data_IF_823868011751
#
_entry.id   IF_823868011751
#
_cell.length_a   1.000
_cell.length_b   1.000
_cell.length_c   1.000
_cell.angle_alpha   90.00
_cell.angle_beta   90.00
_cell.angle_gamma   90.00
#
_symmetry.space_group_name_H-M   'P 1'
#
loop_
_entity.id
_entity.type
_entity.pdbx_description
1 polymer ?
#
# COMPACT_ATOMS: atom_id res chain seq x y z
N UNK A 1 12.55 -25.89 -15.63
CA UNK A 1 11.60 -25.30 -15.63
C UNK A 1 11.88 -25.15 -14.04
N UNK A 2 11.72 -25.51 -12.83
CA UNK A 2 11.78 -25.03 -11.53
C UNK A 2 12.37 -23.58 -11.13
N UNK A 3 13.84 -23.73 -11.28
CA UNK A 3 14.42 -22.59 -11.18
C UNK A 3 14.09 -21.48 -12.04
N UNK A 4 13.09 -21.53 -13.37
CA UNK A 4 12.56 -20.51 -13.93
C UNK A 4 11.42 -19.51 -12.74
N UNK A 5 10.54 -20.82 -12.69
CA UNK A 5 9.57 -20.05 -11.57
C UNK A 5 10.16 -19.87 -10.00
N UNK A 6 10.25 -20.55 -9.49
CA UNK A 6 11.46 -19.82 -8.26
C UNK A 6 12.16 -18.58 -8.63
N UNK A 7 12.63 -18.13 -9.76
CA UNK A 7 13.08 -16.76 -10.04
C UNK A 7 11.71 -15.42 -10.19
N UNK A 8 10.66 -16.26 -11.38
CA UNK A 8 9.66 -15.09 -11.15
C UNK A 8 8.89 -15.02 -9.21
N UNK A 9 8.75 -16.32 -8.83
CA UNK A 9 8.15 -15.85 -7.67
C UNK A 9 8.87 -14.95 -6.42
N UNK A 10 10.59 -14.23 -6.79
CA UNK A 10 10.92 -13.62 -6.02
C UNK A 10 11.12 -12.48 -6.59
N UNK A 11 10.76 -12.41 -8.37
CA UNK A 11 10.30 -11.20 -8.86
C UNK A 11 9.06 -10.87 -8.51
N UNK A 12 7.94 -11.24 -8.38
CA UNK A 12 6.77 -11.27 -7.89
C UNK A 12 6.72 -10.67 -6.23
N UNK A 13 7.93 -10.92 -5.48
CA UNK A 13 8.23 -10.71 -3.87
C UNK A 13 8.49 -9.20 -3.65
N UNK A 14 9.71 -8.94 -4.42
CA UNK A 14 10.03 -7.94 -4.37
C UNK A 14 9.79 -6.65 -5.09
N UNK A 15 8.55 -6.91 -5.98
CA UNK A 15 7.65 -6.06 -6.47
C UNK A 15 6.37 -5.66 -5.64
N UNK A 16 6.17 -6.97 -4.76
CA UNK A 16 5.41 -6.75 -3.42
C UNK A 16 5.50 -5.79 -2.81
N UNK A 17 7.20 -5.77 -2.06
CA UNK A 17 7.74 -5.08 -1.24
C UNK A 17 7.74 -3.24 -1.42
N UNK A 18 8.03 -3.68 -2.45
CA UNK A 18 8.00 -2.12 -3.22
C UNK A 18 6.93 -1.37 -3.23
N UNK A 19 6.05 -2.27 -3.43
CA UNK A 19 4.53 -1.61 -3.97
C UNK A 19 4.50 -1.13 -2.51
N UNK A 20 4.38 -2.42 -1.07
CA UNK A 20 3.90 -1.59 0.29
C UNK A 20 4.96 -0.55 0.91
N UNK A 21 6.38 -0.28 0.54
CA UNK A 21 7.04 0.89 0.39
C UNK A 21 6.27 1.68 -0.21
N UNK A 22 5.92 2.04 -0.79
CA UNK A 22 5.53 3.08 -1.65
C UNK A 22 3.61 3.58 -0.95
N UNK A 23 3.06 2.13 -0.49
CA UNK A 23 1.89 2.47 -0.29
C UNK A 23 2.06 3.15 1.32
N UNK A 24 2.69 2.29 1.90
CA UNK A 24 3.42 3.19 3.18
C UNK A 24 2.76 4.49 3.76
N UNK A 25 3.53 5.67 2.42
CA UNK A 25 2.45 6.76 2.46
C UNK A 25 1.40 7.73 2.62
N UNK A 26 0.98 6.56 1.86
CA UNK A 26 -0.63 6.46 1.57
C UNK A 26 -1.40 6.56 2.77
N UNK A 27 -1.06 5.45 3.59
CA UNK A 27 -1.46 5.29 5.41
C UNK A 27 -1.25 6.21 6.06
N UNK A 28 0.16 6.56 6.18
CA UNK A 28 0.37 7.77 6.78
C UNK A 28 -0.15 8.84 6.64
N UNK A 29 -0.55 9.64 5.36
CA UNK A 29 -1.55 10.31 5.33
C UNK A 29 -2.47 10.45 5.75
N UNK A 30 -3.62 9.21 5.54
CA UNK A 30 -4.61 9.18 6.08
C UNK A 30 -4.60 9.07 7.44
N UNK A 31 -3.61 8.84 8.20
CA UNK A 31 -3.32 8.73 9.82
C UNK A 31 -3.40 10.18 10.04
N UNK A 32 -2.60 11.06 9.54
CA UNK A 32 -2.60 12.40 9.82
C UNK A 32 -3.47 13.24 9.60
N UNK A 33 -4.30 13.23 8.60
CA UNK A 33 -5.71 13.73 8.79
C UNK A 33 -6.31 13.54 9.61
N UNK A 34 -6.37 12.08 9.57
CA UNK A 34 -7.31 11.50 10.89
C UNK A 34 -7.13 12.33 12.26
N UNK A 35 -6.18 12.15 12.55
CA UNK A 35 -5.40 13.07 13.91
C UNK A 35 -5.61 14.27 13.15
N UNK A 36 -5.62 15.22 12.74
CA UNK A 36 -5.76 16.78 12.01
C UNK A 36 -7.32 16.83 12.89
N UNK A 37 -8.49 16.12 12.22
CA UNK A 37 -9.55 16.12 12.56
C UNK A 37 -9.92 16.09 13.61
N UNK A 38 -9.54 15.35 14.47
CA UNK A 38 -9.97 14.43 15.44
C UNK A 38 -9.56 14.21 16.55
N UNK A 39 -8.14 14.55 16.28
CA UNK A 39 -7.65 14.68 17.70
C UNK A 39 -6.63 16.46 18.21
N UNK A 40 -6.18 16.74 16.84
CA UNK A 40 -6.02 17.87 16.79
C UNK A 40 -6.71 19.36 17.80
N UNK A 41 -7.58 19.06 17.44
CA UNK A 41 -8.76 19.99 18.12
C UNK A 41 -8.11 21.72 17.80
N UNK A 42 -7.91 22.02 16.48
CA UNK A 42 -6.90 23.39 15.79
C UNK A 42 -5.52 23.84 16.69
N UNK A 43 -4.96 22.56 17.04
CA UNK A 43 -3.52 22.66 17.96
C UNK A 43 -2.84 21.83 17.29
N UNK A 44 -2.63 21.45 16.09
CA UNK A 44 -2.17 20.26 15.48
C UNK A 44 -0.84 20.42 15.26
N UNK A 45 0.27 19.69 15.56
CA UNK A 45 1.90 19.90 15.16
C UNK A 45 2.50 20.58 13.78
N UNK A 46 1.24 19.91 12.36
CA UNK A 46 1.74 20.92 11.72
C UNK A 46 0.75 21.57 11.37
N UNK A 47 0.73 23.12 11.13
CA UNK A 47 -0.53 23.82 11.00
C UNK A 47 -1.43 23.80 9.84
N UNK A 48 -1.06 22.97 8.81
CA UNK A 48 -1.94 22.31 7.38
C UNK A 48 -2.63 21.30 7.94
N UNK A 49 -2.63 20.94 8.97
CA UNK A 49 -3.59 19.71 9.57
C UNK A 49 -4.48 20.60 10.50
N UNK A 50 -4.63 21.90 11.06
CA UNK A 50 -5.81 22.27 11.62
C UNK A 50 -7.17 23.26 10.65
N UNK A 51 -6.45 23.26 9.59
CA UNK A 51 -7.66 23.30 8.31
C UNK A 51 -8.73 22.32 7.69
N UNK A 52 -9.02 22.20 8.35
CA UNK A 52 -10.25 20.46 7.65
C UNK A 52 -10.23 20.38 6.20
N UNK A 53 -10.37 21.34 5.17
CA UNK A 53 -10.12 21.17 3.88
C UNK A 53 -8.64 20.57 3.11
N UNK A 54 -7.31 20.67 4.02
CA UNK A 54 -6.41 20.39 4.15
C UNK A 54 -6.71 18.76 4.28
N UNK A 55 -6.84 18.31 5.44
CA UNK A 55 -7.19 17.30 6.04
C UNK A 55 -7.93 16.13 4.87
N UNK A 56 -9.13 16.75 4.14
CA UNK A 56 -9.91 15.88 3.65
C UNK A 56 -9.80 15.59 2.24
N UNK A 57 -8.10 16.54 1.75
CA UNK A 57 -7.61 16.35 0.82
C UNK A 57 -6.19 15.29 0.90
N UNK A 58 -5.73 15.68 1.98
CA UNK A 58 -4.81 13.92 3.09
C UNK A 58 -5.36 13.22 2.61
N UNK A 59 -6.87 12.61 3.17
CA UNK A 59 -7.34 11.67 3.13
C UNK A 59 -7.75 11.22 1.77
N UNK A 60 -8.08 12.03 0.77
CA UNK A 60 -8.67 11.71 -0.37
C UNK A 60 -7.45 10.74 -1.27
N UNK A 61 -6.05 12.24 -1.43
CA UNK A 61 -4.89 11.40 -1.34
C UNK A 61 -4.55 10.54 -1.06
N UNK A 62 -4.33 10.15 0.31
CA UNK A 62 -4.00 8.97 0.85
C UNK A 62 -5.26 7.50 0.50
N UNK A 63 -6.19 7.81 0.43
CA UNK A 63 -7.33 6.97 0.08
C UNK A 63 -7.10 6.18 -1.71
N UNK A 64 -6.72 7.29 -2.30
CA UNK A 64 -6.66 7.09 -3.50
C UNK A 64 -5.28 6.40 -4.04
N UNK A 65 -3.84 6.57 -3.22
CA UNK A 65 -2.75 5.08 -2.93
C UNK A 65 -3.13 4.41 -2.34
N UNK A 66 -3.70 3.93 -1.58
CA UNK A 66 -3.94 2.87 -0.83
C UNK A 66 -5.20 2.03 -1.83
N UNK A 67 -5.62 2.34 -2.20
CA UNK A 67 -6.98 1.74 -3.26
C UNK A 67 -5.73 1.09 -4.19
N UNK A 68 -5.07 1.98 -5.00
CA UNK A 68 -4.16 1.65 -6.20
C UNK A 68 -3.30 0.09 -5.64
N UNK A 69 -2.75 0.93 -4.36
CA UNK A 69 -1.55 -0.41 -3.50
C UNK A 69 -2.74 -1.67 -3.17
N UNK A 70 -3.91 -1.70 -2.85
CA UNK A 70 -4.74 -2.57 -2.77
C UNK A 70 -4.99 -3.27 -3.88
N UNK A 71 -5.09 -3.37 -4.94
CA UNK A 71 -5.56 -3.53 -6.56
C UNK A 71 -4.22 -4.02 -6.90
N UNK A 72 -3.04 -3.64 -6.76
CA UNK A 72 -1.97 -4.01 -7.32
C UNK A 72 -1.38 -5.31 -6.36
N UNK A 73 -1.27 -4.96 -5.33
CA UNK A 73 -1.06 -6.41 -4.10
C UNK A 73 -1.82 -7.76 -4.41
N UNK A 74 -3.21 -6.98 -4.70
CA UNK A 74 -4.15 -8.24 -4.87
C UNK A 74 -3.84 -9.46 -6.21
N UNK A 75 -3.36 -8.56 -7.37
CA UNK A 75 -2.79 -9.07 -8.49
C UNK A 75 -1.59 -9.94 -8.35
N UNK A 76 -0.71 -9.31 -7.60
CA UNK A 76 0.35 -9.61 -7.62
C UNK A 76 0.61 -11.43 -6.40
N UNK A 77 -0.37 -11.03 -5.37
CA UNK A 77 -0.87 -12.12 -4.81
C UNK A 77 -1.47 -13.36 -5.35
N UNK A 78 -2.23 -12.73 -6.42
CA UNK A 78 -3.05 -14.01 -7.45
C UNK A 78 -1.76 -14.33 -8.32
N UNK A 79 -0.56 -13.58 -8.88
CA UNK A 79 0.24 -14.55 -9.70
C UNK A 79 1.39 -15.35 -8.48
N UNK A 80 1.80 -14.54 -7.44
CA UNK A 80 2.47 -15.72 -6.74
C UNK A 80 1.70 -17.20 -6.85
N UNK A 81 0.29 -16.84 -5.95
CA UNK A 81 -0.45 -18.38 -5.75
C UNK A 81 -0.65 -19.30 -6.86
N UNK A 82 -0.35 -18.25 -8.11
CA UNK A 82 -0.44 -19.47 -9.12
C UNK A 82 1.02 -20.10 -9.88
N UNK A 83 1.86 -19.03 -9.28
CA UNK A 83 3.70 -19.77 -9.18
C UNK A 83 3.64 -20.78 -8.50
N UNK A 84 3.33 -20.51 -7.53
CA UNK A 84 3.13 -22.00 -6.54
C UNK A 84 2.87 -22.82 -6.42
N UNK A 85 1.18 -22.74 -6.55
CA UNK A 85 0.81 -24.30 -7.24
C UNK A 85 1.48 -24.84 -8.33
N UNK A 86 1.93 -24.42 -9.33
CA UNK A 86 2.71 -24.99 -10.48
C UNK A 86 4.37 -25.18 -10.39
N UNK A 87 4.84 -25.12 -9.04
CA UNK A 87 5.71 -24.89 -8.13
C UNK A 87 5.52 -26.55 -7.76
N UNK A 88 4.36 -26.64 -6.75
CA UNK A 88 3.72 -27.61 -6.01
C UNK A 88 3.26 -29.23 -7.11
N UNK A 89 2.60 -28.86 -8.36
CA UNK A 89 2.33 -29.73 -9.25
C UNK A 89 3.82 -30.19 -10.04
N UNK A 90 4.83 -29.46 -9.89
CA UNK A 90 6.22 -30.13 -10.45
C UNK A 90 7.01 -30.95 -9.74
N UNK A 91 6.52 -31.16 -8.47
CA UNK A 91 7.31 -31.61 -7.40
C UNK A 91 6.59 -33.31 -6.73
#
# INVERSE_FOLDING_TARGET
>A
MKTQLQAELTQVKRSLVITQLLGAPGMLLIGLALYGLVVAEGDAFVPALNNPINCYLLIAIGSAIALWEALKVIKLSKKQTQILKQLDELN
#
